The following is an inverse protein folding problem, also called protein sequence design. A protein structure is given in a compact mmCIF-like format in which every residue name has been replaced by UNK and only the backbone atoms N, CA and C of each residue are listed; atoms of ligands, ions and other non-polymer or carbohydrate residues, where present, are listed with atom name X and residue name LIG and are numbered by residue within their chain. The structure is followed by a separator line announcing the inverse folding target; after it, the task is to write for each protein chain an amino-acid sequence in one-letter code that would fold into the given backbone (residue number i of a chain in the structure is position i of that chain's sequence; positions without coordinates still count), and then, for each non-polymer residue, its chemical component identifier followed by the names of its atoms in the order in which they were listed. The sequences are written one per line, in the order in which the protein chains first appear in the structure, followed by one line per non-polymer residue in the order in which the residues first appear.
data_IF_726267563993
#
_entry.id   IF_726267563993
#
_cell.length_a   1.000
_cell.length_b   1.000
_cell.length_c   1.000
_cell.angle_alpha   90.00
_cell.angle_beta   90.00
_cell.angle_gamma   90.00
#
_symmetry.space_group_name_H-M   'P 1'
#
loop_
_entity.id
_entity.type
_entity.pdbx_description
1 polymer ?
#
# COMPACT_ATOMS: atom_id res chain seq x y z
N UNK A 1 -24.90 4.72 9.40
CA UNK A 1 -23.67 5.19 8.33
C UNK A 1 -22.28 5.50 8.90
N UNK A 2 -22.49 4.73 10.29
CA UNK A 2 -21.23 4.61 11.15
C UNK A 2 -20.31 3.12 10.49
N UNK A 3 -20.64 2.49 9.94
CA UNK A 3 -20.26 1.63 9.23
C UNK A 3 -19.35 1.85 7.86
N UNK A 4 -20.12 2.63 7.00
CA UNK A 4 -19.05 3.43 5.81
C UNK A 4 -18.42 4.04 6.02
N UNK A 5 -18.53 4.91 7.05
CA UNK A 5 -17.09 5.94 7.82
C UNK A 5 -16.14 5.43 7.98
N UNK A 6 -16.12 3.95 8.89
CA UNK A 6 -15.27 2.73 9.27
C UNK A 6 -14.36 2.43 7.87
N UNK A 7 -15.25 2.11 6.81
CA UNK A 7 -14.84 1.18 5.72
C UNK A 7 -13.44 2.95 5.03
N UNK A 8 -14.03 4.02 5.25
CA UNK A 8 -13.54 4.90 4.77
C UNK A 8 -11.69 5.62 5.21
N UNK A 9 -11.72 4.95 6.18
CA UNK A 9 -10.33 4.70 7.00
C UNK A 9 -9.50 4.88 6.28
N UNK A 10 -8.67 5.87 6.15
CA UNK A 10 -6.98 5.57 5.19
C UNK A 10 -5.99 4.18 5.91
N UNK A 11 -5.76 3.51 5.23
CA UNK A 11 -5.26 2.86 5.66
C UNK A 11 -3.63 2.57 4.59
N UNK A 12 -2.04 2.58 4.88
CA UNK A 12 -1.06 2.77 4.24
C UNK A 12 -0.96 1.05 3.61
N UNK A 13 -0.46 0.53 2.76
CA UNK A 13 0.23 -0.15 2.15
C UNK A 13 0.79 -0.08 1.39
N UNK A 14 2.21 -1.22 1.83
CA UNK A 14 3.10 -1.24 0.79
C UNK A 14 2.80 -2.48 -0.18
N UNK A 15 3.81 -2.19 -1.13
CA UNK A 15 3.43 -2.61 -2.68
C UNK A 15 2.55 -2.89 -3.04
N UNK A 16 1.31 -2.12 -3.01
CA UNK A 16 0.01 -2.21 -3.79
C UNK A 16 -1.02 -3.15 -3.19
N UNK A 17 -0.29 -3.85 -2.91
CA UNK A 17 -1.88 -4.55 -1.97
C UNK A 17 -0.91 -5.84 -1.03
N UNK A 18 -1.81 -5.92 0.27
CA UNK A 18 -1.56 -7.33 1.19
C UNK A 18 -0.96 -8.46 0.65
N UNK A 19 -0.09 -8.69 1.06
CA UNK A 19 1.28 -9.75 0.97
C UNK A 19 1.84 -10.22 -0.23
N UNK A 20 1.75 -8.97 -1.31
CA UNK A 20 2.53 -8.58 -2.34
C UNK A 20 3.73 -7.94 -2.07
N UNK A 21 4.63 -8.22 -2.98
CA UNK A 21 5.88 -7.85 -2.75
C UNK A 21 6.28 -7.19 -3.81
N UNK A 22 7.22 -5.86 -3.46
CA UNK A 22 7.51 -5.61 -4.64
C UNK A 22 8.98 -5.05 -5.02
N UNK A 23 9.65 -5.60 -6.43
CA UNK A 23 11.23 -5.61 -6.41
C UNK A 23 11.50 -4.41 -6.87
N UNK A 24 12.68 -3.60 -5.90
CA UNK A 24 13.20 -2.68 -6.00
C UNK A 24 14.64 -2.46 -5.49
N UNK A 25 15.40 -2.22 -6.07
CA UNK A 25 16.81 -1.67 -6.39
C UNK A 25 17.43 -0.96 -5.09
N UNK A 26 18.51 -1.11 -5.08
CA UNK A 26 19.07 -0.11 -4.00
C UNK A 26 19.67 1.01 -4.47
N UNK A 27 19.43 2.11 -4.26
CA UNK A 27 19.61 3.54 -5.15
C UNK A 27 21.33 4.03 -4.99
N UNK A 28 21.73 4.96 -5.28
CA UNK A 28 23.14 4.76 -4.82
C UNK A 28 23.74 5.70 -3.70
N UNK A 29 22.88 5.86 -3.04
CA UNK A 29 22.44 6.93 -1.25
C UNK A 29 22.46 5.10 -0.65
N UNK A 30 21.91 4.44 -1.12
CA UNK A 30 21.98 3.15 -0.57
C UNK A 30 20.43 2.55 0.11
N UNK A 31 19.49 3.12 -0.25
CA UNK A 31 18.06 3.33 0.30
C UNK A 31 17.54 2.47 -0.83
N UNK A 32 16.38 1.08 -0.48
CA UNK A 32 15.59 0.54 -1.25
C UNK A 32 13.90 1.38 -0.93
N UNK A 33 13.83 1.76 -2.38
CA UNK A 33 12.65 2.66 -2.68
C UNK A 33 10.86 1.79 -2.59
N UNK A 34 10.42 1.74 -1.61
CA UNK A 34 8.86 0.90 -1.64
C UNK A 34 7.63 1.69 -1.82
N UNK A 35 7.14 1.04 -3.14
CA UNK A 35 5.51 1.91 -3.82
C UNK A 35 4.63 1.56 -2.48
N UNK A 36 4.13 2.70 -2.02
CA UNK A 36 3.28 2.58 -1.54
C UNK A 36 1.83 3.20 -1.77
N UNK A 37 0.24 2.56 -1.40
CA UNK A 37 -0.82 3.59 -1.23
C UNK A 37 -1.40 3.56 0.04
N UNK A 38 -1.98 4.66 -0.22
CA UNK A 38 -3.01 5.29 1.38
C UNK A 38 -5.17 5.07 0.57
N UNK A 39 -4.96 3.59 0.78
CA UNK A 39 -6.72 3.31 0.55
C UNK A 39 -7.49 3.12 1.28
N UNK A 40 -8.64 3.32 1.56
CA UNK A 40 -9.81 2.71 2.26
C UNK A 40 -9.59 1.95 2.56
N UNK A 41 -10.19 1.61 3.91
CA UNK A 41 -9.94 0.11 4.49
C UNK A 41 -11.24 -1.00 3.79
N UNK A 42 -11.99 -0.44 3.17
CA UNK A 42 -12.56 -1.35 2.44
C UNK A 42 -12.03 -1.87 1.30
N UNK A 43 -11.29 -1.07 0.28
CA UNK A 43 -10.50 -1.88 -0.23
C UNK A 43 -9.19 -2.55 -0.03
N UNK A 44 -9.02 -2.20 1.03
CA UNK A 44 -7.99 -3.24 1.51
C UNK A 44 -8.40 -4.53 1.94
N UNK A 45 -9.24 -4.55 2.62
CA UNK A 45 -10.50 -5.94 3.11
C UNK A 45 -10.72 -6.72 1.52
N UNK A 46 -11.15 -5.96 0.60
CA UNK A 46 -11.47 -6.56 -1.02
C UNK A 46 -10.41 -7.50 -1.61
N UNK A 47 -9.10 -6.28 -1.32
CA UNK A 47 -7.51 -6.97 -2.11
C UNK A 47 -7.45 -7.98 -1.44
N UNK A 48 -7.59 -8.58 -0.06
CA UNK A 48 -6.96 -9.46 0.60
C UNK A 48 -8.67 -10.96 0.23
N UNK A 49 -9.29 -10.76 -0.51
CA UNK A 49 -10.53 -11.52 -0.94
C UNK A 49 -9.98 -12.12 -2.27
N UNK A 50 -9.35 -10.84 -3.06
CA UNK A 50 -9.52 -10.96 -4.45
C UNK A 50 -7.84 -11.55 -4.78
N UNK A 51 -7.21 -11.44 -3.76
CA UNK A 51 -5.99 -11.88 -3.92
C UNK A 51 -5.13 -10.61 -4.88
N UNK A 52 -5.04 -9.32 -5.50
CA UNK A 52 -4.98 -8.78 -6.41
C UNK A 52 -5.50 -7.19 -6.14
N UNK A 53 -4.41 -6.54 -6.40
CA UNK A 53 -4.54 -4.77 -6.49
C UNK A 53 -5.58 -4.21 -6.99
N UNK A 54 -6.32 -3.58 -6.28
CA UNK A 54 -7.61 -2.39 -6.61
C UNK A 54 -6.92 -1.51 -6.96
N UNK A 55 -6.54 -0.84 -7.79
CA UNK A 55 -6.30 0.61 -8.23
C UNK A 55 -7.38 1.61 -7.83
N UNK A 56 -7.66 1.96 -6.51
CA UNK A 56 -8.59 2.82 -5.93
C UNK A 56 -7.77 3.42 -4.82
N UNK A 57 -7.22 4.18 -4.68
CA UNK A 57 -6.60 5.08 -3.23
C UNK A 57 -6.81 6.24 -3.29
N UNK A 58 -6.48 6.71 -2.14
CA UNK A 58 -6.70 8.27 -1.81
C UNK A 58 -5.09 8.94 -2.08
N UNK A 59 -3.97 8.41 -2.00
CA UNK A 59 -2.81 8.83 -2.27
C UNK A 59 -2.18 7.76 -2.52
N UNK A 60 -0.81 7.86 -3.16
CA UNK A 60 0.05 6.93 -3.42
C UNK A 60 1.69 7.87 -3.48
N UNK A 61 3.14 7.14 -3.18
CA UNK A 61 3.80 7.61 -3.12
C UNK A 61 5.35 6.58 -2.78
N UNK A 62 6.38 7.07 -2.33
CA UNK A 62 7.48 6.08 -1.95
C UNK A 62 7.71 6.26 -0.83
N UNK A 63 8.44 5.03 -0.26
CA UNK A 63 8.90 5.04 1.36
C UNK A 63 10.38 4.60 1.16
N UNK A 64 11.27 5.51 1.27
CA UNK A 64 13.16 5.12 1.61
C UNK A 64 13.04 4.51 2.75
N UNK A 65 13.57 3.35 2.42
CA UNK A 65 14.10 2.69 4.01
C UNK A 65 15.84 2.22 3.30
N UNK A 66 16.56 2.60 4.39
CA UNK A 66 18.05 2.35 4.45
C UNK A 66 18.07 0.02 5.25
N UNK A 67 18.50 -0.73 4.04
CA UNK A 67 18.61 -2.11 4.51
C UNK A 67 19.89 -1.95 5.98
N UNK A 68 19.85 -2.19 6.82
CA UNK A 68 20.68 -2.50 7.58
C UNK A 68 21.91 -3.71 7.37
#
# INVERSE_FOLDING_TARGET
MLFIAVLAIPVKQRCGAPGLSCASAVDPQGNVHYYYEVEPLGVYLAEIVAGSNIRWYYASGEDLVRPR
#
